data_IF_268536280883
#
_entry.id   IF_268536280883
#
_cell.length_a   1.000
_cell.length_b   1.000
_cell.length_c   1.000
_cell.angle_alpha   90.00
_cell.angle_beta   90.00
_cell.angle_gamma   90.00
#
_symmetry.space_group_name_H-M   'P 1'
#
loop_
_entity.id
_entity.type
_entity.pdbx_description
1 polymer ?
#
# COMPACT_ATOMS: atom_id res chain seq x y z
N UNK A 1 -31.35 -11.37 3.61
CA UNK A 1 -30.97 -10.70 3.21
C UNK A 1 -31.01 -8.97 4.18
N UNK A 2 -29.94 -8.23 4.46
CA UNK A 2 -30.17 -6.96 5.31
C UNK A 2 -30.23 -5.79 4.31
N UNK A 3 -31.24 -4.92 4.65
CA UNK A 3 -31.29 -3.93 3.68
C UNK A 3 -31.39 -3.16 4.74
N UNK A 4 -30.11 -2.04 3.90
CA UNK A 4 -29.79 -0.52 4.94
C UNK A 4 -29.61 0.63 4.43
N UNK A 5 -29.98 1.44 5.45
CA UNK A 5 -30.06 3.00 4.65
C UNK A 5 -29.00 3.57 4.92
N UNK A 6 -28.15 4.21 4.31
CA UNK A 6 -26.56 4.98 4.37
C UNK A 6 -26.96 6.55 4.13
N UNK A 7 -26.26 7.42 5.01
CA UNK A 7 -26.54 8.59 4.94
C UNK A 7 -25.40 9.23 4.72
N UNK A 8 -25.27 10.21 3.97
CA UNK A 8 -23.92 11.05 4.19
C UNK A 8 -23.20 10.64 2.53
N UNK A 9 -23.70 9.67 1.61
CA UNK A 9 -23.14 9.15 0.57
C UNK A 9 -22.56 10.47 -0.52
N UNK A 10 -21.63 11.13 -1.20
CA UNK A 10 -21.53 11.94 -2.26
C UNK A 10 -22.36 11.57 -2.86
N UNK A 11 -22.92 12.62 -3.79
CA UNK A 11 -24.49 12.22 -4.68
C UNK A 11 -23.71 11.58 -6.08
N UNK A 12 -22.83 12.64 -6.38
CA UNK A 12 -22.05 11.85 -7.57
C UNK A 12 -21.23 10.99 -7.54
N UNK A 13 -20.67 10.19 -6.62
CA UNK A 13 -19.80 9.15 -6.09
C UNK A 13 -20.71 7.75 -6.04
N UNK A 14 -22.38 8.24 -5.81
CA UNK A 14 -22.98 7.19 -5.79
C UNK A 14 -23.88 7.05 -7.39
N UNK A 15 -23.95 7.90 -7.95
CA UNK A 15 -24.03 7.72 -9.69
C UNK A 15 -23.50 7.28 -10.24
N UNK A 16 -22.63 7.63 -9.85
CA UNK A 16 -21.28 6.73 -11.02
C UNK A 16 -21.38 5.51 -10.08
N UNK A 17 -21.37 4.86 -9.24
CA UNK A 17 -21.42 3.56 -7.98
C UNK A 17 -22.53 2.45 -8.73
N UNK A 18 -23.77 3.55 -8.98
CA UNK A 18 -24.91 2.79 -10.21
C UNK A 18 -24.85 2.28 -11.74
N UNK A 19 -23.98 3.31 -11.72
CA UNK A 19 -24.02 3.02 -13.30
C UNK A 19 -22.89 2.22 -13.89
N UNK A 20 -21.71 1.98 -12.89
CA UNK A 20 -20.87 0.67 -12.84
C UNK A 20 -21.92 -0.16 -12.43
N UNK A 21 -22.83 -0.89 -11.60
CA UNK A 21 -23.16 -1.98 -11.61
C UNK A 21 -24.18 -1.93 -12.65
N UNK A 22 -24.69 -0.89 -12.98
CA UNK A 22 -25.69 -1.44 -14.71
C UNK A 22 -24.26 -1.90 -15.63
N UNK A 23 -23.87 -1.48 -15.98
CA UNK A 23 -22.38 -1.89 -16.65
C UNK A 23 -21.90 -3.55 -16.84
N UNK A 24 -22.01 -3.82 -15.03
CA UNK A 24 -21.42 -4.93 -15.12
C UNK A 24 -22.71 -5.75 -14.78
N UNK A 25 -23.69 -5.74 -15.38
CA UNK A 25 -25.01 -6.16 -15.24
C UNK A 25 -25.44 -6.92 -13.88
N UNK A 26 -24.82 -5.63 -12.71
CA UNK A 26 -25.42 -6.34 -11.40
C UNK A 26 -26.20 -5.38 -11.02
N UNK A 27 -27.10 -5.91 -9.24
CA UNK A 27 -27.91 -4.84 -8.64
C UNK A 27 -27.30 -3.99 -8.00
N UNK A 28 -27.24 -3.10 -7.37
CA UNK A 28 -26.30 -2.13 -6.77
C UNK A 28 -26.28 -2.94 -5.39
N UNK A 29 -26.94 -3.68 -4.86
CA UNK A 29 -27.02 -4.57 -3.68
C UNK A 29 -25.80 -5.71 -3.82
N UNK A 30 -25.81 -6.32 -5.02
CA UNK A 30 -24.87 -7.50 -5.50
C UNK A 30 -23.71 -6.39 -5.38
N UNK A 31 -23.21 -5.22 -6.56
CA UNK A 31 -21.96 -5.03 -6.53
C UNK A 31 -21.58 -4.21 -4.81
N UNK A 32 -22.54 -4.01 -3.78
CA UNK A 32 -21.85 -3.03 -2.99
C UNK A 32 -21.68 -4.89 -2.02
N UNK A 33 -22.09 -5.75 -1.73
CA UNK A 33 -22.01 -6.79 -0.97
C UNK A 33 -20.56 -7.18 -1.46
N UNK A 34 -20.22 -7.07 -3.01
CA UNK A 34 -18.82 -7.63 -3.46
C UNK A 34 -17.73 -6.59 -2.84
N UNK A 35 -17.86 -4.95 -2.72
CA UNK A 35 -16.85 -3.92 -2.78
C UNK A 35 -16.78 -4.12 -1.16
N UNK A 36 -17.97 -4.55 -0.13
CA UNK A 36 -17.68 -4.61 1.47
C UNK A 36 -16.90 -6.01 1.14
N UNK A 37 -16.96 -7.37 0.82
CA UNK A 37 -16.06 -8.24 1.12
C UNK A 37 -14.63 -7.86 0.84
N UNK A 38 -14.48 -7.23 -0.64
CA UNK A 38 -12.76 -6.67 -1.08
C UNK A 38 -12.16 -5.86 0.20
N UNK A 39 -13.25 -5.18 0.95
CA UNK A 39 -12.71 -4.19 2.00
C UNK A 39 -12.42 -4.78 3.34
N UNK A 40 -13.16 -5.74 3.54
CA UNK A 40 -12.67 -6.75 4.75
C UNK A 40 -11.66 -8.16 4.66
N UNK A 41 -11.39 -8.35 3.21
CA UNK A 41 -10.32 -9.44 2.81
C UNK A 41 -8.97 -8.27 2.73
N UNK A 42 -8.71 -7.18 2.75
CA UNK A 42 -7.70 -6.54 2.71
C UNK A 42 -7.42 -5.97 3.73
N UNK A 43 -8.66 -5.59 4.70
CA UNK A 43 -8.43 -5.27 6.16
C UNK A 43 -7.81 -6.84 7.13
N UNK A 44 -8.55 -7.91 6.62
CA UNK A 44 -7.80 -8.87 7.04
C UNK A 44 -6.28 -9.45 7.22
N UNK A 45 -5.37 -8.88 6.09
CA UNK A 45 -4.30 -8.99 5.80
C UNK A 45 -3.44 -8.61 6.60
N UNK A 46 -2.54 -9.41 7.42
CA UNK A 46 -1.60 -8.79 8.35
C UNK A 46 -0.45 -7.59 7.93
N UNK A 47 -0.36 -6.07 8.64
CA UNK A 47 0.51 -5.01 8.16
C UNK A 47 1.45 -5.43 9.27
N UNK A 48 2.40 -5.66 8.74
CA UNK A 48 3.73 -6.01 9.75
C UNK A 48 4.31 -4.02 10.01
N UNK A 49 5.24 -3.78 11.09
CA UNK A 49 5.50 -2.46 11.52
C UNK A 49 7.03 -2.92 11.53
N UNK A 50 7.88 -2.47 11.28
CA UNK A 50 9.06 -2.41 11.75
C UNK A 50 9.86 -1.25 11.54
N UNK A 51 10.63 -1.05 12.91
CA UNK A 51 11.41 0.03 12.94
C UNK A 51 12.28 0.62 14.16
N UNK A 52 12.39 1.64 14.50
CA UNK A 52 12.88 1.92 15.65
C UNK A 52 14.47 1.70 15.70
N UNK A 53 15.10 1.66 14.40
CA UNK A 53 16.10 0.58 13.95
C UNK A 53 17.29 1.98 13.46
N UNK A 54 18.80 1.55 13.55
CA UNK A 54 19.48 2.94 13.36
C UNK A 54 20.09 2.37 11.84
N UNK A 55 19.95 1.52 10.95
CA UNK A 55 19.98 0.98 9.73
C UNK A 55 19.05 -0.40 9.63
N UNK A 56 18.87 -0.11 8.32
CA UNK A 56 18.03 -1.81 8.00
C UNK A 56 18.07 -1.58 6.55
N UNK A 57 18.90 -2.95 5.79
CA UNK A 57 19.18 -3.10 4.55
C UNK A 57 17.53 -4.44 4.17
N UNK A 58 17.05 -4.44 3.67
CA UNK A 58 16.00 -5.31 2.89
C UNK A 58 15.84 -5.67 1.29
N UNK A 59 15.95 -7.04 1.53
CA UNK A 59 16.21 -7.83 -0.14
C UNK A 59 14.47 -8.41 -0.45
N UNK A 60 14.89 -8.98 -1.62
CA UNK A 60 13.63 -9.05 -2.13
C UNK A 60 13.05 -10.54 -1.08
N UNK A 61 14.23 -11.11 -0.82
CA UNK A 61 13.59 -12.00 -0.02
C UNK A 61 13.08 -12.03 1.52
N UNK A 62 13.86 -10.88 1.32
CA UNK A 62 13.03 -10.25 2.90
C UNK A 62 11.56 -9.73 2.75
N UNK A 63 11.45 -9.64 1.79
CA UNK A 63 10.10 -9.33 1.46
C UNK A 63 9.17 -10.49 1.37
N UNK A 64 9.26 -10.91 0.86
CA UNK A 64 8.91 -11.93 0.13
C UNK A 64 8.54 -13.18 1.14
N UNK A 65 9.50 -13.28 2.37
CA UNK A 65 9.42 -13.85 3.69
C UNK A 65 8.00 -13.77 3.91
N UNK A 66 7.44 -12.49 4.06
CA UNK A 66 6.46 -11.46 4.77
C UNK A 66 4.92 -12.03 3.77
N UNK A 67 3.48 -12.39 4.49
CA UNK A 67 2.82 -12.89 4.06
C UNK A 67 1.86 -11.29 4.08
N UNK A 68 2.27 -10.35 4.29
CA UNK A 68 1.36 -9.30 4.19
C UNK A 68 2.83 -7.93 4.22
N UNK A 69 1.97 -6.86 3.66
CA UNK A 69 2.57 -5.75 3.38
C UNK A 69 3.11 -5.12 4.72
N UNK A 70 4.13 -4.30 4.55
CA UNK A 70 5.54 -3.71 6.01
C UNK A 70 5.43 -2.09 5.70
N UNK A 71 5.20 -1.68 7.20
CA UNK A 71 5.35 -0.08 6.75
C UNK A 71 6.22 0.17 7.69
N UNK A 72 7.63 1.03 6.93
CA UNK A 72 9.14 1.10 7.93
C UNK A 72 8.75 2.35 8.48
N UNK A 73 9.18 2.39 9.58
CA UNK A 73 8.95 3.36 10.48
C UNK A 73 10.19 3.89 11.65
N UNK A 74 10.64 5.29 11.68
CA UNK A 74 11.57 5.71 12.52
C UNK A 74 13.24 4.97 12.56
N UNK A 75 13.20 5.07 11.06
CA UNK A 75 14.61 4.56 11.16
C UNK A 75 15.62 5.55 10.16
N UNK A 76 16.84 5.42 10.69
CA UNK A 76 18.04 6.31 10.58
C UNK A 76 18.41 6.11 8.68
N UNK A 77 18.66 4.94 8.68
CA UNK A 77 19.22 4.52 7.18
C UNK A 77 18.30 2.95 6.59
N UNK A 78 17.82 3.73 5.92
CA UNK A 78 16.88 2.41 4.97
C UNK A 78 17.48 2.07 3.35
N UNK A 79 17.88 0.63 3.96
CA UNK A 79 18.38 0.68 1.72
C UNK A 79 17.43 -0.36 1.34
N UNK A 80 17.08 -0.44 0.11
CA UNK A 80 16.72 -1.39 -0.70
C UNK A 80 17.70 -2.18 -1.31
N UNK A 81 17.51 -3.43 -1.38
CA UNK A 81 18.68 -3.86 -2.80
C UNK A 81 18.35 -3.90 -3.95
N UNK A 82 18.85 -4.28 -4.40
CA UNK A 82 19.24 -3.87 -5.82
C UNK A 82 18.22 -5.37 -6.91
N UNK A 83 18.00 -6.35 -6.21
CA UNK A 83 17.01 -7.51 -6.06
C UNK A 83 15.12 -6.66 -5.77
N UNK A 84 14.98 -5.88 -5.56
CA UNK A 84 13.66 -5.57 -4.98
C UNK A 84 13.44 -4.62 -6.07
N UNK A 85 12.37 -5.33 -6.67
CA UNK A 85 11.66 -4.34 -8.01
C UNK A 85 10.37 -3.76 -7.47
N UNK A 86 9.84 -2.59 -8.57
CA UNK A 86 8.93 -1.38 -8.68
C UNK A 86 7.40 -3.10 -7.96
N UNK A 87 6.97 -4.07 -8.46
CA UNK A 87 6.27 -4.89 -8.47
C UNK A 87 5.92 -5.34 -6.96
N UNK A 88 7.43 -6.13 -6.56
CA UNK A 88 7.51 -6.15 -5.32
C UNK A 88 7.17 -5.09 -4.09
N UNK A 89 7.74 -3.94 -4.36
CA UNK A 89 8.09 -2.63 -3.53
C UNK A 89 6.58 -2.48 -2.89
N UNK A 90 5.99 -2.56 -4.63
CA UNK A 90 4.04 -1.99 -4.69
C UNK A 90 3.61 -2.71 -3.51
N UNK A 91 3.87 -4.16 -4.00
CA UNK A 91 2.91 -4.87 -3.07
C UNK A 91 3.41 -5.29 -1.87
N UNK A 92 3.99 -5.43 -1.31
CA UNK A 92 4.92 -5.19 0.17
C UNK A 92 5.13 -4.31 0.96
N UNK A 93 5.23 -3.04 0.13
CA UNK A 93 5.77 -1.67 1.30
C UNK A 93 4.01 -1.26 1.36
N UNK A 94 3.67 -1.21 2.84
CA UNK A 94 2.95 0.01 2.93
C UNK A 94 3.13 1.22 2.74
N UNK A 95 4.10 1.70 3.53
CA UNK A 95 4.49 2.81 3.68
C UNK A 95 5.57 3.18 4.25
N UNK A 96 6.41 3.74 4.06
CA UNK A 96 7.60 4.51 4.92
C UNK A 96 7.59 5.71 5.59
N UNK A 97 8.05 5.66 6.59
CA UNK A 97 7.40 7.05 7.96
C UNK A 97 8.69 7.33 8.53
N UNK A 98 9.22 8.59 9.20
CA UNK A 98 9.90 8.92 9.48
C UNK A 98 11.39 8.58 9.77
N UNK A 99 11.97 8.26 8.41
CA UNK A 99 13.15 7.81 7.86
C UNK A 99 13.90 8.98 7.19
N UNK A 100 14.98 8.74 8.03
CA UNK A 100 16.53 10.30 7.41
C UNK A 100 16.90 9.59 5.76
N UNK A 101 17.54 8.68 5.57
CA UNK A 101 17.51 8.50 4.39
C UNK A 101 17.33 7.11 3.59
N UNK A 102 16.46 7.26 2.65
CA UNK A 102 16.39 6.03 2.39
C UNK A 102 17.37 5.36 1.11
N UNK A 103 18.12 4.37 0.62
CA UNK A 103 18.73 4.00 -0.17
C UNK A 103 18.72 3.05 -1.22
N UNK A 104 18.31 3.37 -2.37
CA UNK A 104 18.14 2.44 -3.71
C UNK A 104 18.94 2.49 -4.55
N UNK A 105 18.66 1.26 -4.92
CA UNK A 105 19.70 0.53 -6.48
C UNK A 105 18.82 1.24 -7.84
N UNK A 106 19.23 0.85 -8.64
CA UNK A 106 18.59 1.26 -9.86
C UNK A 106 17.04 0.55 -10.17
N UNK A 107 16.98 -0.38 -9.61
CA UNK A 107 15.99 -0.90 -9.72
C UNK A 107 14.34 -0.22 -9.35
N UNK A 108 14.60 0.44 -8.61
CA UNK A 108 13.58 1.50 -8.07
C UNK A 108 14.18 2.67 -8.36
N UNK A 109 13.24 3.87 -8.60
CA UNK A 109 13.28 5.31 -8.58
C UNK A 109 12.68 6.10 -7.60
N UNK A 110 13.32 7.25 -7.47
CA UNK A 110 12.86 8.21 -6.15
C UNK A 110 11.54 8.39 -6.12
N UNK A 111 10.57 8.88 -7.47
CA UNK A 111 9.49 8.87 -7.14
C UNK A 111 8.50 8.25 -6.96
N UNK A 112 9.39 6.48 -7.00
CA UNK A 112 8.20 5.22 -6.29
C UNK A 112 8.66 5.15 -5.05
N UNK A 113 9.49 5.69 -4.33
CA UNK A 113 10.01 5.94 -2.87
C UNK A 113 8.82 6.85 -2.39
N UNK A 114 8.81 8.26 -3.62
CA UNK A 114 8.10 8.94 -2.51
C UNK A 114 6.55 8.81 -2.55
N UNK A 115 6.14 7.84 -3.46
CA UNK A 115 4.70 7.43 -3.52
C UNK A 115 4.03 7.10 -2.07
N UNK A 116 4.77 6.11 -1.38
CA UNK A 116 4.62 5.92 -0.28
C UNK A 116 5.16 6.14 0.68
N UNK A 117 5.78 7.68 0.92
CA UNK A 117 6.84 7.82 1.91
C UNK A 117 5.72 9.28 2.49
N UNK A 118 5.76 9.01 3.92
CA UNK A 118 5.58 10.39 4.45
C UNK A 118 7.32 10.59 5.65
N UNK A 119 7.10 11.72 5.44
CA UNK A 119 8.51 12.22 6.32
C UNK A 119 9.88 11.92 6.29
N UNK A 120 10.00 11.69 5.22
CA UNK A 120 11.31 11.42 4.22
C UNK A 120 12.31 12.27 4.27
N UNK A 121 13.74 12.39 4.65
CA UNK A 121 14.89 13.88 4.68
C UNK A 121 15.00 13.77 3.10
N UNK A 122 15.37 12.70 3.18
CA UNK A 122 16.32 12.41 1.41
C UNK A 122 16.35 10.46 0.72
N UNK A 123 16.09 10.82 -0.02
CA UNK A 123 16.30 9.50 -0.53
C UNK A 123 17.34 9.62 -2.11
N UNK A 124 18.43 8.60 -1.73
CA UNK A 124 19.82 8.32 -2.04
C UNK A 124 20.16 7.19 -3.40
N UNK A 125 20.25 7.47 -4.65
CA UNK A 125 20.45 6.26 -5.45
C UNK A 125 21.74 6.11 -5.19
N UNK A 126 21.71 4.46 -5.19
CA UNK A 126 23.29 3.80 -5.52
C UNK A 126 24.09 3.63 -6.51
N UNK A 127 25.18 4.00 -6.60
CA UNK A 127 25.84 3.78 -8.11
C UNK A 127 25.72 2.48 -8.02
#
# INVERSE_FOLDING_TARGET
MTDVTIRGIDDDVYARFAAEAKRRGLAIGELTTQMMQAALQESSRPIYKIGNLDELSVSKRDLESMDGPVIFSNIDSLEFDEDVEWSLFKERVERIENVDVVIIAKSLSKFQILTKSKNVEAVSSRK
#
